data_IF_683117666922
#
_entry.id   IF_683117666922
#
_cell.length_a   1.000
_cell.length_b   1.000
_cell.length_c   1.000
_cell.angle_alpha   90.00
_cell.angle_beta   90.00
_cell.angle_gamma   90.00
#
_symmetry.space_group_name_H-M   'P 1'
#
loop_
_entity.id
_entity.type
_entity.pdbx_description
1 polymer ?
#
# COMPACT_ATOMS: atom_id res chain seq x y z
N UNK A 1 11.11 2.81 -16.66
CA UNK A 1 10.70 4.56 -16.70
C UNK A 1 9.88 3.72 -17.24
N UNK A 2 8.32 3.88 -15.96
CA UNK A 2 7.12 3.88 -15.91
C UNK A 2 6.50 5.02 -17.36
N UNK A 3 5.34 4.87 -18.19
CA UNK A 3 4.75 5.16 -19.13
C UNK A 3 4.53 6.27 -18.75
N UNK A 4 3.71 6.56 -17.92
CA UNK A 4 3.14 7.62 -17.15
C UNK A 4 4.37 8.70 -16.83
N UNK A 5 5.54 8.54 -16.57
CA UNK A 5 6.63 9.30 -16.09
C UNK A 5 6.89 10.11 -17.45
N UNK A 6 7.07 9.17 -18.43
CA UNK A 6 7.57 9.66 -19.74
C UNK A 6 5.80 10.55 -20.12
N UNK A 7 5.04 10.42 -20.33
CA UNK A 7 4.06 11.28 -20.13
C UNK A 7 3.97 12.57 -19.77
N UNK A 8 4.48 12.70 -18.79
CA UNK A 8 4.29 13.62 -17.87
C UNK A 8 5.66 14.63 -18.45
N UNK A 9 6.63 13.97 -17.71
CA UNK A 9 7.66 14.82 -18.96
C UNK A 9 7.51 15.22 -20.02
N UNK A 10 6.74 14.95 -21.01
CA UNK A 10 6.56 15.34 -22.60
C UNK A 10 5.84 16.50 -22.54
N UNK A 11 4.54 15.93 -21.93
CA UNK A 11 3.75 16.90 -21.33
C UNK A 11 4.35 18.44 -21.34
N UNK A 12 4.95 18.03 -19.82
CA UNK A 12 5.96 19.31 -18.91
C UNK A 12 6.71 19.83 -20.15
N UNK A 13 7.41 18.91 -20.96
CA UNK A 13 8.11 20.03 -21.99
C UNK A 13 6.78 20.48 -23.28
N UNK A 14 6.28 19.85 -23.55
CA UNK A 14 5.84 20.40 -24.62
C UNK A 14 4.74 22.01 -24.61
N UNK A 15 3.85 21.80 -23.36
CA UNK A 15 2.92 22.67 -22.43
C UNK A 15 2.99 23.54 -21.46
N UNK A 16 4.27 22.79 -20.05
CA UNK A 16 4.94 23.48 -19.33
C UNK A 16 3.68 23.09 -18.23
N UNK A 17 2.98 21.97 -17.96
CA UNK A 17 2.02 21.02 -17.31
C UNK A 17 2.05 20.29 -17.72
N UNK A 18 1.59 19.01 -16.99
CA UNK A 18 1.01 17.81 -17.01
C UNK A 18 -0.20 17.32 -16.13
N UNK A 19 -1.40 16.99 -16.77
CA UNK A 19 -2.49 16.09 -15.56
C UNK A 19 -2.28 14.50 -15.47
N UNK A 20 -2.33 14.31 -13.94
CA UNK A 20 -2.33 13.07 -13.89
C UNK A 20 -3.27 12.37 -13.36
N UNK A 21 -4.25 12.47 -14.34
CA UNK A 21 -5.40 11.95 -14.53
C UNK A 21 -5.50 10.66 -15.64
N UNK A 22 -5.56 9.08 -15.21
CA UNK A 22 -5.72 8.43 -15.82
C UNK A 22 -6.54 8.86 -17.24
N UNK A 23 -7.71 9.11 -17.31
CA UNK A 23 -8.84 9.54 -18.23
C UNK A 23 -8.61 10.22 -19.24
N UNK A 24 -7.70 11.68 -18.43
CA UNK A 24 -7.66 12.73 -19.91
C UNK A 24 -6.22 12.16 -20.07
N UNK A 25 -5.07 11.20 -19.62
CA UNK A 25 -3.93 11.01 -20.24
C UNK A 25 -4.49 9.89 -21.09
N UNK A 26 -5.04 9.09 -21.26
CA UNK A 26 -5.77 8.02 -22.31
C UNK A 26 -6.39 8.90 -23.39
N UNK A 27 -6.74 9.77 -23.50
CA UNK A 27 -7.73 10.94 -24.52
C UNK A 27 -7.03 11.25 -24.74
N UNK A 28 -5.96 12.00 -24.23
CA UNK A 28 -4.99 13.17 -24.73
C UNK A 28 -3.81 12.41 -25.57
N UNK A 29 -3.62 11.33 -25.03
CA UNK A 29 -2.13 10.23 -25.21
C UNK A 29 -2.63 8.74 -25.91
N UNK A 30 -3.46 8.52 -26.88
CA UNK A 30 -4.26 7.04 -27.26
C UNK A 30 -2.67 6.08 -27.35
N UNK A 31 -1.54 6.42 -28.21
CA UNK A 31 -0.35 6.25 -28.68
C UNK A 31 0.06 5.49 -27.37
N UNK A 32 0.30 6.30 -26.22
CA UNK A 32 0.83 5.73 -25.47
C UNK A 32 -0.26 4.84 -24.03
N UNK A 33 -1.35 5.14 -24.02
CA UNK A 33 -2.29 4.24 -23.18
C UNK A 33 -3.29 3.97 -24.21
N UNK A 34 -3.58 2.41 -24.42
CA UNK A 34 -4.73 1.57 -24.98
C UNK A 34 -5.85 2.15 -24.31
N UNK A 35 -6.09 2.14 -22.81
CA UNK A 35 -6.91 2.29 -22.00
C UNK A 35 -7.11 3.33 -20.92
N UNK A 36 -7.88 4.15 -20.40
CA UNK A 36 -7.32 4.81 -19.02
C UNK A 36 -7.67 3.20 -17.94
N UNK A 37 -7.31 2.33 -18.11
CA UNK A 37 -7.37 1.19 -16.97
C UNK A 37 -5.69 1.07 -16.60
N UNK A 38 -5.38 0.88 -18.28
CA UNK A 38 -3.42 1.11 -18.14
C UNK A 38 -3.11 2.35 -17.59
N UNK A 39 -3.61 3.11 -18.14
CA UNK A 39 -3.24 4.41 -17.37
C UNK A 39 -2.99 5.01 -15.78
N UNK A 40 -4.13 3.97 -15.54
CA UNK A 40 -4.28 4.08 -13.69
C UNK A 40 -3.46 2.83 -13.45
N UNK A 41 -2.92 2.14 -13.89
CA UNK A 41 -2.12 1.46 -13.38
C UNK A 41 -0.45 1.85 -12.87
N UNK A 42 -0.35 2.39 -14.84
CA UNK A 42 1.24 3.22 -14.78
C UNK A 42 1.37 4.48 -14.01
N UNK A 43 0.32 5.23 -13.75
CA UNK A 43 0.13 5.71 -12.70
C UNK A 43 0.17 5.59 -11.26
N UNK A 44 -0.30 4.39 -11.22
CA UNK A 44 -0.14 4.07 -9.47
C UNK A 44 1.00 3.23 -9.42
N UNK A 45 1.87 3.32 -10.19
CA UNK A 45 3.43 2.57 -9.96
C UNK A 45 4.15 3.50 -10.03
N UNK A 46 4.00 5.08 -11.14
CA UNK A 46 4.76 6.41 -10.89
C UNK A 46 4.40 6.72 -9.22
N UNK A 47 3.20 6.74 -8.29
CA UNK A 47 2.97 7.43 -7.14
C UNK A 47 4.06 6.56 -6.18
N UNK A 48 3.34 5.00 -6.65
CA UNK A 48 4.35 4.28 -5.06
C UNK A 48 5.73 4.40 -5.23
N UNK A 49 6.64 4.66 -6.58
CA UNK A 49 8.15 5.19 -6.66
C UNK A 49 8.02 6.78 -6.27
N UNK A 50 6.80 7.26 -6.02
CA UNK A 50 7.11 8.96 -5.70
C UNK A 50 7.93 9.46 -6.42
N UNK A 51 7.62 9.40 -7.73
CA UNK A 51 8.19 9.89 -9.57
C UNK A 51 8.09 11.03 -9.11
N UNK A 52 6.58 11.63 -9.12
CA UNK A 52 6.23 13.40 -8.81
C UNK A 52 6.79 13.79 -7.56
N UNK A 53 7.29 13.71 -6.63
CA UNK A 53 7.49 14.16 -5.50
C UNK A 53 9.26 15.31 -5.80
N UNK A 54 9.84 14.42 -6.21
CA UNK A 54 11.10 14.92 -6.08
C UNK A 54 11.26 16.03 -7.77
N UNK A 55 10.25 16.34 -8.01
CA UNK A 55 10.35 17.39 -9.50
C UNK A 55 11.29 18.38 -8.93
N UNK A 56 12.33 19.02 -9.31
CA UNK A 56 12.18 20.30 -9.49
C UNK A 56 11.54 21.61 -10.07
N UNK A 57 11.54 22.43 -9.11
CA UNK A 57 10.62 23.61 -10.24
C UNK A 57 9.21 22.95 -10.23
N UNK A 58 8.65 22.08 -10.20
CA UNK A 58 7.14 21.70 -10.56
C UNK A 58 6.34 21.98 -9.28
N UNK A 59 5.43 22.93 -9.37
CA UNK A 59 4.03 23.41 -8.52
C UNK A 59 3.37 21.96 -8.43
N UNK A 60 2.39 21.14 -7.30
CA UNK A 60 1.15 20.46 -7.86
C UNK A 60 0.34 21.39 -7.30
N UNK A 61 -1.17 21.23 -8.06
CA UNK A 61 -2.36 21.88 -7.85
C UNK A 61 -3.23 20.88 -7.68
N UNK A 62 -4.54 21.09 -7.61
CA UNK A 62 -5.81 20.65 -8.14
C UNK A 62 -6.52 21.41 -9.28
N UNK A 63 -7.29 20.93 -10.06
CA UNK A 63 -8.04 20.62 -10.75
C UNK A 63 -9.24 20.20 -10.82
N UNK A 64 -10.51 21.67 -10.97
CA UNK A 64 -11.87 19.87 -11.21
C UNK A 64 -12.18 20.24 -12.96
N UNK A 65 -11.98 19.45 -13.37
CA UNK A 65 -12.84 19.35 -14.42
C UNK A 65 -13.83 18.79 -14.52
N UNK A 66 -14.99 19.59 -15.85
CA UNK A 66 -16.32 19.30 -15.86
C UNK A 66 -16.40 18.32 -16.97
N UNK A 67 -17.18 17.34 -16.62
CA UNK A 67 -17.35 15.94 -17.77
C UNK A 67 -16.54 14.91 -17.54
N UNK A 68 -15.49 14.69 -16.17
CA UNK A 68 -15.05 13.68 -16.20
C UNK A 68 -15.47 12.82 -15.08
N UNK A 69 -15.77 10.94 -14.77
CA UNK A 69 -16.25 10.57 -13.95
C UNK A 69 -16.05 10.88 -12.61
N UNK A 70 -14.46 11.53 -12.29
CA UNK A 70 -13.77 12.03 -11.33
C UNK A 70 -13.62 13.38 -11.36
N UNK A 71 -13.83 14.41 -11.11
CA UNK A 71 -14.08 16.09 -11.75
C UNK A 71 -12.71 16.62 -11.11
N UNK A 72 -12.20 15.69 -9.80
CA UNK A 72 -10.92 16.85 -8.88
C UNK A 72 -9.59 15.60 -9.41
N UNK A 73 -8.48 16.44 -10.44
CA UNK A 73 -7.31 15.95 -10.92
C UNK A 73 -6.34 17.04 -10.42
N UNK A 74 -5.35 15.77 -10.08
CA UNK A 74 -3.71 16.24 -10.00
C UNK A 74 -3.11 16.79 -11.33
N UNK A 75 -2.71 18.40 -10.68
CA UNK A 75 -1.58 19.13 -12.42
C UNK A 75 -0.36 19.39 -11.51
N UNK A 76 0.37 19.31 -12.13
CA UNK A 76 1.58 19.01 -12.06
C UNK A 76 2.03 20.74 -12.91
N UNK A 77 2.65 21.47 -12.68
CA UNK A 77 3.13 23.03 -13.56
C UNK A 77 4.53 23.65 -13.40
N UNK A 78 4.92 24.29 -14.02
CA UNK A 78 6.23 25.29 -14.07
C UNK A 78 5.88 26.32 -14.03
N UNK A 79 4.80 26.82 -14.57
CA UNK A 79 4.18 28.21 -14.43
C UNK A 79 2.60 28.13 -14.26
N UNK A 80 2.16 29.05 -13.58
CA UNK A 80 0.38 29.06 -13.49
C UNK A 80 0.16 30.20 -14.21
N UNK A 81 0.79 31.43 -15.16
CA UNK A 81 0.37 31.97 -16.09
C UNK A 81 -1.19 31.45 -17.25
N UNK A 82 -1.95 31.73 -17.02
CA UNK A 82 -3.21 31.01 -17.80
C UNK A 82 -3.14 29.72 -17.74
N UNK A 83 -3.11 29.13 -16.92
CA UNK A 83 -2.65 27.42 -16.66
C UNK A 83 -4.16 26.92 -17.27
N UNK A 84 -5.60 27.39 -16.71
CA UNK A 84 -6.66 27.11 -16.68
C UNK A 84 -6.69 26.91 -18.77
N UNK A 85 -6.26 28.13 -18.78
CA UNK A 85 -6.64 28.37 -20.80
C UNK A 85 -5.96 26.68 -21.21
N UNK A 86 -4.81 27.12 -20.93
CA UNK A 86 -4.22 25.91 -21.41
C UNK A 86 -4.39 24.26 -20.86
N UNK A 87 -4.85 24.25 -20.05
CA UNK A 87 -5.98 23.02 -19.87
C UNK A 87 -7.11 23.00 -20.35
N UNK A 88 -7.39 23.71 -20.74
CA UNK A 88 -8.88 23.68 -21.35
C UNK A 88 -8.53 23.37 -23.09
N UNK A 89 -7.70 23.83 -23.57
CA UNK A 89 -7.09 23.99 -24.87
C UNK A 89 -6.39 22.65 -25.33
N UNK A 90 -5.75 22.16 -24.23
CA UNK A 90 -5.06 20.76 -24.30
C UNK A 90 -6.40 19.64 -23.87
N UNK A 91 -6.93 20.24 -23.02
CA UNK A 91 -7.62 18.45 -22.49
C UNK A 91 -8.93 18.88 -23.26
N UNK A 92 -9.33 19.53 -23.78
CA UNK A 92 -11.24 19.75 -24.22
C UNK A 92 -12.16 20.44 -22.99
N UNK A 93 -11.35 19.51 -22.22
CA UNK A 93 -12.20 19.73 -20.76
C UNK A 93 -12.73 21.03 -20.19
N UNK A 94 -13.75 21.55 -19.60
CA UNK A 94 -13.69 22.55 -19.22
C UNK A 94 -13.54 22.83 -17.59
N UNK A 95 -12.30 23.86 -17.03
CA UNK A 95 -11.80 23.72 -15.75
C UNK A 95 -13.05 24.68 -15.37
N UNK A 96 -13.39 24.19 -13.95
CA UNK A 96 -14.34 24.68 -13.00
C UNK A 96 -13.55 25.58 -11.55
N UNK A 97 -12.48 25.32 -11.58
CA UNK A 97 -11.85 25.46 -10.25
C UNK A 97 -10.21 24.70 -10.60
N UNK A 98 -9.00 25.57 -10.12
CA UNK A 98 -7.90 25.51 -9.67
C UNK A 98 -7.71 26.05 -7.84
N UNK A 99 -7.06 24.80 -7.52
CA UNK A 99 -6.26 25.31 -5.97
C UNK A 99 -5.15 24.76 -5.90
N UNK A 100 -4.47 24.97 -4.86
CA UNK A 100 -3.65 23.87 -4.13
C UNK A 100 -4.08 22.80 -4.01
N UNK A 101 -2.64 21.55 -4.23
CA UNK A 101 -3.51 20.35 -4.01
C UNK A 101 -3.29 20.42 -2.24
N UNK A 102 -4.92 19.94 -1.95
CA UNK A 102 -4.62 19.87 -0.19
C UNK A 102 -3.98 18.87 0.39
N UNK A 103 -2.48 19.25 0.83
CA UNK A 103 -1.79 18.21 1.47
C UNK A 103 -2.38 17.44 1.81
N UNK A 104 -2.41 16.48 1.36
CA UNK A 104 -3.40 15.18 2.13
C UNK A 104 -3.15 14.69 3.53
N UNK A 105 -3.45 15.34 4.77
CA UNK A 105 -3.30 14.87 5.76
C UNK A 105 -3.08 13.07 5.23
N UNK A 106 -2.01 12.47 6.33
CA UNK A 106 -1.60 11.15 5.86
C UNK A 106 -3.14 10.67 5.91
N UNK A 107 -3.56 10.11 5.14
CA UNK A 107 -4.77 9.70 5.21
C UNK A 107 -4.39 8.08 5.65
N UNK A 108 -4.69 7.57 6.91
CA UNK A 108 -4.09 6.59 7.39
C UNK A 108 -3.97 5.28 6.33
N UNK A 109 -2.49 5.06 6.27
CA UNK A 109 -3.03 3.60 4.93
C UNK A 109 -3.80 2.98 5.37
N UNK A 110 -4.88 2.36 4.39
CA UNK A 110 -5.98 1.66 4.17
C UNK A 110 -4.60 0.05 4.90
N UNK A 111 -5.36 -0.35 5.97
CA UNK A 111 -4.52 -1.16 6.69
C UNK A 111 -4.77 -2.54 5.87
N UNK A 112 -3.69 -3.23 5.30
CA UNK A 112 -3.75 -4.40 4.87
C UNK A 112 -5.07 -5.48 5.12
N UNK A 113 -5.80 -5.80 4.61
CA UNK A 113 -6.95 -6.30 5.17
C UNK A 113 -6.71 -7.38 6.51
N UNK A 114 -7.04 -6.58 7.63
CA UNK A 114 -6.67 -7.47 8.89
C UNK A 114 -7.22 -8.75 9.14
N UNK A 115 -8.17 -9.54 8.26
CA UNK A 115 -8.33 -10.71 7.94
C UNK A 115 -6.83 -11.70 7.59
N UNK A 116 -5.97 -11.01 6.71
CA UNK A 116 -4.83 -11.93 6.70
C UNK A 116 -4.09 -12.02 7.41
N UNK A 117 -3.40 -11.04 7.94
CA UNK A 117 -2.96 -10.87 9.12
C UNK A 117 -3.44 -11.41 10.28
N UNK A 118 -4.33 -11.32 10.68
CA UNK A 118 -4.74 -12.32 11.53
C UNK A 118 -5.20 -13.90 11.75
N UNK A 119 -5.28 -14.42 10.27
CA UNK A 119 -5.04 -15.87 9.82
C UNK A 119 -3.78 -16.39 10.14
N UNK A 120 -2.78 -15.13 9.63
CA UNK A 120 -1.44 -15.66 9.69
C UNK A 120 -1.35 -15.81 11.19
N UNK A 121 -1.38 -14.89 12.21
CA UNK A 121 -1.25 -14.93 13.54
C UNK A 121 -1.93 -15.93 14.54
N UNK A 122 -2.86 -16.52 13.91
CA UNK A 122 -3.35 -17.68 14.71
C UNK A 122 -3.32 -18.97 13.67
N UNK A 123 -2.88 -19.30 12.88
CA UNK A 123 -2.04 -20.41 11.82
C UNK A 123 -0.82 -20.46 12.92
N UNK A 124 0.05 -19.26 13.04
CA UNK A 124 0.99 -19.16 13.54
C UNK A 124 1.12 -20.02 15.09
N UNK A 125 -0.02 -19.36 16.21
CA UNK A 125 -0.58 -19.98 17.15
C UNK A 125 -0.56 -21.27 17.41
N UNK A 126 -1.48 -21.95 16.41
CA UNK A 126 -1.97 -22.93 16.21
C UNK A 126 -0.93 -23.85 16.52
N UNK A 127 0.24 -23.44 15.14
CA UNK A 127 1.83 -24.50 15.08
C UNK A 127 1.99 -23.89 16.07
N UNK A 128 2.47 -23.70 17.24
CA UNK A 128 3.01 -23.36 18.84
C UNK A 128 2.76 -24.08 19.62
N UNK A 129 1.36 -24.18 19.60
CA UNK A 129 0.44 -24.66 20.68
C UNK A 129 0.76 -26.55 20.44
N UNK A 130 0.35 -26.92 19.05
CA UNK A 130 0.54 -28.23 18.71
C UNK A 130 2.22 -28.42 18.90
N UNK A 131 3.28 -28.19 18.72
CA UNK A 131 4.52 -28.33 19.04
C UNK A 131 4.94 -28.23 20.57
N UNK A 132 4.40 -27.28 21.37
CA UNK A 132 4.43 -27.40 22.35
C UNK A 132 3.62 -28.43 23.81
N UNK A 133 2.62 -28.94 22.65
CA UNK A 133 1.51 -30.31 23.28
C UNK A 133 2.33 -31.68 22.79
N UNK A 134 3.98 -31.56 22.59
CA UNK A 134 4.13 -32.87 22.19
C UNK A 134 5.17 -33.46 23.10
N UNK A 135 5.05 -34.68 23.70
CA UNK A 135 6.30 -35.13 24.71
C UNK A 135 7.33 -34.85 24.63
N UNK A 136 8.15 -34.96 25.34
CA UNK A 136 9.86 -34.51 24.77
C UNK A 136 10.58 -35.89 24.82
N UNK A 137 11.01 -36.11 23.37
CA UNK A 137 12.07 -36.88 23.73
C UNK A 137 13.02 -37.64 24.44
N UNK A 138 13.38 -38.94 24.33
CA UNK A 138 13.93 -38.91 25.66
C UNK A 138 15.47 -38.69 25.25
N UNK A 139 16.18 -38.46 23.95
CA UNK A 139 17.47 -38.15 23.83
C UNK A 139 17.44 -36.70 22.68
N UNK A 140 18.63 -35.84 23.26
CA UNK A 140 18.57 -34.85 22.78
C UNK A 140 18.66 -34.12 21.23
N UNK A 141 17.47 -34.62 20.22
CA UNK A 141 17.41 -33.86 18.93
C UNK A 141 16.75 -32.72 18.73
N UNK A 142 16.72 -32.15 17.73
CA UNK A 142 16.50 -31.37 17.41
C UNK A 142 15.03 -30.76 18.18
N UNK A 143 14.29 -31.85 17.53
CA UNK A 143 13.11 -31.99 18.03
C UNK A 143 12.58 -31.26 20.00
N UNK A 144 13.33 -31.86 20.75
CA UNK A 144 13.37 -31.14 21.80
C UNK A 144 13.72 -29.82 22.30
N UNK A 145 14.65 -29.43 21.16
CA UNK A 145 14.83 -28.10 21.49
C UNK A 145 13.87 -27.13 20.86
N UNK A 146 13.43 -27.63 19.93
CA UNK A 146 12.06 -27.00 19.48
C UNK A 146 10.47 -27.08 20.32
N UNK A 147 10.82 -27.75 20.55
CA UNK A 147 9.33 -27.93 22.10
C UNK A 147 9.86 -26.73 23.00
N UNK A 148 10.76 -26.94 23.58
CA UNK A 148 10.87 -26.03 24.34
C UNK A 148 11.27 -24.97 24.06
N UNK A 149 11.79 -24.35 22.84
CA UNK A 149 11.53 -23.33 22.47
C UNK A 149 10.52 -22.57 22.39
N UNK A 150 9.33 -23.32 21.81
CA UNK A 150 7.89 -23.43 21.82
C UNK A 150 7.45 -22.71 23.19
N UNK A 151 7.52 -23.67 23.79
CA UNK A 151 6.76 -23.90 25.22
C UNK A 151 7.54 -22.43 25.75
N UNK A 152 8.83 -21.67 25.84
CA UNK A 152 9.16 -20.54 26.41
C UNK A 152 8.58 -19.16 25.39
N UNK A 153 8.15 -19.59 24.10
CA UNK A 153 7.71 -18.31 23.58
C UNK A 153 6.25 -18.57 23.49
N UNK A 154 5.83 -19.39 24.34
CA UNK A 154 4.13 -19.37 24.77
C UNK A 154 4.17 -18.70 26.00
N UNK A 155 4.58 -19.04 26.69
CA UNK A 155 4.82 -18.78 28.22
C UNK A 155 4.99 -17.09 28.20
N UNK A 156 6.18 -16.60 27.42
CA UNK A 156 6.07 -15.20 27.01
C UNK A 156 4.83 -14.21 26.45
N UNK A 157 4.19 -15.12 25.86
CA UNK A 157 3.09 -14.07 25.05
C UNK A 157 1.81 -14.29 26.02
N UNK A 158 1.79 -15.34 26.89
CA UNK A 158 1.20 -15.83 27.77
C UNK A 158 0.93 -14.90 29.35
N UNK A 159 2.68 -14.43 29.43
CA UNK A 159 2.53 -13.14 30.67
C UNK A 159 2.35 -11.84 30.28
N UNK A 160 2.23 -11.76 28.71
CA UNK A 160 1.67 -10.42 28.41
C UNK A 160 0.44 -10.25 28.31
N UNK A 161 -0.61 -11.42 28.30
CA UNK A 161 -1.93 -11.69 27.91
C UNK A 161 -2.10 -11.71 29.47
N UNK A 162 -1.21 -11.68 30.33
CA UNK A 162 -2.02 -11.92 31.85
C UNK A 162 -2.22 -13.47 32.31
N UNK A 163 -2.20 -14.39 31.39
CA UNK A 163 -2.83 -16.12 31.76
C UNK A 163 -1.34 -16.77 31.33
N UNK A 164 -0.93 -17.03 32.76
CA UNK A 164 0.28 -18.25 32.66
C UNK A 164 -0.48 -19.65 32.29
N UNK A 165 0.66 -19.93 31.14
CA UNK A 165 0.54 -21.21 30.40
C UNK A 165 1.00 -22.40 31.45
N UNK A 166 -0.29 -23.28 31.66
CA UNK A 166 0.17 -23.77 32.68
C UNK A 166 0.28 -25.61 31.57
N UNK A 167 1.41 -26.09 31.73
CA UNK A 167 1.32 -27.22 30.83
C UNK A 167 0.58 -28.68 31.43
N UNK A 168 -0.86 -29.11 30.96
CA UNK A 168 -1.30 -30.16 31.06
C UNK A 168 -0.68 -31.60 31.84
N UNK A 169 0.45 -31.11 32.31
CA UNK A 169 1.14 -32.91 32.53
C UNK A 169 1.09 -32.88 34.27
N UNK A 170 -0.31 -33.30 34.78
CA UNK A 170 0.04 -33.67 36.17
C UNK A 170 0.09 -35.41 35.76
N UNK A 171 0.75 -36.03 36.50
CA UNK A 171 1.91 -37.54 36.37
C UNK A 171 0.73 -38.30 36.66
N UNK A 172 0.42 -39.50 35.74
CA UNK A 172 0.60 -40.81 36.11
C UNK A 172 1.40 -41.42 37.00
N UNK A 173 1.09 -41.13 38.28
CA UNK A 173 1.84 -42.67 39.31
C UNK A 173 1.15 -43.61 38.95
N UNK A 174 2.01 -44.61 38.32
CA UNK A 174 2.22 -45.44 38.73
C UNK A 174 1.92 -46.63 39.59
N UNK A 175 0.86 -47.00 39.91
CA UNK A 175 0.04 -48.03 40.96
C UNK A 175 0.84 -49.38 40.69
N UNK A 176 1.79 -49.59 41.95
CA UNK A 176 2.66 -51.39 41.57
C UNK A 176 1.83 -51.20 43.09
N UNK A 177 1.28 -52.50 42.87
CA UNK A 177 1.13 -53.28 44.10
C UNK A 177 1.21 -55.00 43.47
#
# INVERSE_FOLDING_TARGET
MSKFVTYAHQAMAACGFAVLSPEVAATVRPDLFHSGMEASGSLGEANQHRHFHGMRGVTRLQAELAGLAHPTVTVITRSMDDLERRIQQVTGFKVLSIGPEPVAVPKAAPHPTTIAAENLAVARMAKLRALAAQELPSYGCTLRTEITRARQELARLGEADGVGFVPAWRGRVESSS
#
